data_IF_318916336381
#
_entry.id   IF_318916336381
#
_cell.length_a   1.000
_cell.length_b   1.000
_cell.length_c   1.000
_cell.angle_alpha   90.00
_cell.angle_beta   90.00
_cell.angle_gamma   90.00
#
_symmetry.space_group_name_H-M   'P 1'
#
loop_
_entity.id
_entity.type
_entity.pdbx_description
1 polymer ?
#
# COMPACT_ATOMS: atom_id res chain seq x y z
N UNK A 1 22.49 -29.91 -14.76
CA UNK A 1 23.24 -29.29 -15.49
C UNK A 1 22.41 -28.83 -17.01
N UNK A 2 21.77 -29.68 -17.33
CA UNK A 2 21.22 -29.33 -18.94
C UNK A 2 19.97 -28.26 -18.71
N UNK A 3 19.26 -27.55 -17.67
CA UNK A 3 18.47 -26.72 -17.45
C UNK A 3 19.34 -25.38 -18.34
N UNK A 4 20.34 -24.85 -17.77
CA UNK A 4 21.52 -24.00 -17.82
C UNK A 4 21.83 -23.73 -19.39
N UNK A 5 21.63 -24.97 -20.02
CA UNK A 5 22.29 -25.10 -21.53
C UNK A 5 21.00 -24.84 -22.34
N UNK A 6 20.06 -25.62 -22.43
CA UNK A 6 18.85 -24.96 -23.05
C UNK A 6 17.99 -23.68 -23.19
N UNK A 7 18.40 -22.57 -21.47
CA UNK A 7 17.79 -21.37 -21.58
C UNK A 7 19.18 -20.38 -22.19
N UNK A 8 20.54 -20.62 -22.60
CA UNK A 8 21.82 -20.50 -22.67
C UNK A 8 21.46 -20.44 -24.33
N UNK A 9 21.16 -21.26 -24.94
CA UNK A 9 20.45 -21.67 -26.40
C UNK A 9 19.50 -20.79 -26.71
N UNK A 10 18.38 -20.58 -26.39
CA UNK A 10 17.49 -19.48 -26.50
C UNK A 10 17.91 -18.03 -26.30
N UNK A 11 19.01 -17.67 -25.49
CA UNK A 11 19.37 -16.50 -25.03
C UNK A 11 20.14 -16.36 -26.82
N UNK A 12 21.07 -16.83 -26.57
CA UNK A 12 21.66 -16.82 -28.46
C UNK A 12 20.53 -16.70 -29.51
N UNK A 13 19.64 -17.47 -29.64
CA UNK A 13 18.71 -17.42 -31.07
C UNK A 13 18.10 -15.89 -30.79
N UNK A 14 17.51 -15.61 -29.24
CA UNK A 14 16.98 -14.05 -29.55
C UNK A 14 17.85 -12.82 -29.86
N UNK A 15 19.45 -12.92 -29.27
CA UNK A 15 20.43 -12.13 -29.75
C UNK A 15 20.54 -12.15 -31.54
N UNK A 16 20.51 -13.08 -31.96
CA UNK A 16 20.60 -13.54 -33.37
C UNK A 16 19.35 -12.73 -34.60
N UNK A 17 18.54 -12.85 -33.83
CA UNK A 17 17.16 -12.19 -34.50
C UNK A 17 16.93 -10.79 -34.38
N UNK A 18 17.62 -10.28 -32.97
CA UNK A 18 17.81 -8.90 -32.16
C UNK A 18 19.21 -8.48 -33.23
N UNK A 19 20.01 -9.21 -33.96
CA UNK A 19 21.22 -8.74 -34.78
C UNK A 19 20.74 -8.48 -36.08
N UNK A 20 19.65 -9.42 -36.72
CA UNK A 20 19.45 -9.37 -37.99
C UNK A 20 17.90 -8.14 -37.90
N UNK A 21 17.33 -7.88 -36.93
CA UNK A 21 16.61 -6.40 -36.57
C UNK A 21 17.36 -4.74 -36.27
N UNK A 22 19.14 -5.13 -37.20
CA UNK A 22 19.76 -3.98 -36.22
C UNK A 22 19.75 -3.52 -35.00
N UNK A 23 18.73 -3.86 -34.52
CA UNK A 23 18.44 -3.96 -32.75
C UNK A 23 20.04 -4.36 -31.76
N UNK A 24 21.46 -3.99 -32.54
CA UNK A 24 22.15 -3.41 -31.52
C UNK A 24 22.64 -3.52 -30.30
N UNK A 25 21.49 -2.77 -29.32
CA UNK A 25 21.97 -3.10 -28.18
C UNK A 25 21.39 -4.17 -27.01
N UNK A 26 19.55 -4.13 -27.59
CA UNK A 26 19.26 -5.68 -27.33
C UNK A 26 20.14 -6.79 -27.96
N UNK A 27 20.83 -7.07 -28.68
CA UNK A 27 21.80 -8.25 -29.14
C UNK A 27 22.68 -8.74 -28.31
N UNK A 28 23.28 -6.98 -27.64
CA UNK A 28 24.55 -7.60 -26.80
C UNK A 28 24.22 -8.12 -25.46
N UNK A 29 23.10 -7.42 -24.97
CA UNK A 29 22.30 -7.98 -23.66
C UNK A 29 22.00 -9.56 -23.49
N UNK A 30 21.47 -9.89 -25.13
CA UNK A 30 21.36 -11.40 -25.06
C UNK A 30 22.21 -12.00 -25.67
N UNK A 31 23.39 -11.76 -25.77
CA UNK A 31 24.56 -12.19 -25.81
C UNK A 31 25.38 -12.45 -24.45
N UNK A 32 25.58 -11.07 -23.55
CA UNK A 32 26.25 -11.53 -22.50
C UNK A 32 25.21 -12.01 -21.62
N UNK A 33 24.10 -12.11 -21.32
CA UNK A 33 23.07 -13.23 -20.44
C UNK A 33 23.89 -14.67 -21.45
N UNK A 34 23.37 -14.85 -22.65
CA UNK A 34 24.10 -16.79 -22.99
C UNK A 34 25.39 -17.03 -22.31
N UNK A 35 26.38 -16.18 -22.26
CA UNK A 35 27.60 -16.11 -21.90
C UNK A 35 27.54 -16.08 -20.28
N UNK A 36 26.81 -15.84 -19.63
CA UNK A 36 26.69 -16.09 -18.23
C UNK A 36 25.76 -17.28 -17.60
N UNK A 37 25.29 -18.06 -18.70
CA UNK A 37 24.39 -19.06 -18.53
C UNK A 37 25.05 -20.27 -18.81
N UNK A 38 25.88 -20.27 -20.31
CA UNK A 38 26.29 -21.35 -20.74
C UNK A 38 27.79 -21.70 -20.32
N UNK A 39 28.06 -20.84 -19.78
CA UNK A 39 29.75 -21.40 -19.23
C UNK A 39 30.19 -21.32 -20.92
N UNK A 40 31.40 -22.45 -20.61
CA UNK A 40 32.22 -23.08 -21.67
C UNK A 40 31.71 -23.86 -22.60
N UNK A 41 29.96 -24.27 -22.36
CA UNK A 41 29.44 -25.43 -23.83
C UNK A 41 28.77 -23.81 -24.57
N UNK A 42 29.04 -23.02 -24.88
CA UNK A 42 28.53 -21.82 -25.39
C UNK A 42 29.27 -20.32 -25.56
N UNK A 43 30.21 -20.67 -25.12
CA UNK A 43 31.48 -19.71 -25.38
C UNK A 43 31.97 -19.37 -26.52
N UNK A 44 32.61 -20.25 -27.56
CA UNK A 44 32.40 -19.93 -29.05
C UNK A 44 31.78 -19.07 -29.88
N UNK A 45 29.92 -20.18 -29.21
CA UNK A 45 29.01 -19.40 -30.09
C UNK A 45 28.58 -17.63 -29.89
N UNK A 46 28.85 -17.84 -28.24
CA UNK A 46 28.40 -16.01 -28.16
C UNK A 46 29.94 -15.06 -28.47
N UNK A 47 31.34 -15.88 -28.65
CA UNK A 47 32.36 -14.96 -28.75
C UNK A 47 32.17 -14.87 -30.86
N UNK A 48 31.70 -15.93 -31.29
CA UNK A 48 31.27 -15.48 -32.71
C UNK A 48 30.49 -14.04 -32.48
N UNK A 49 29.00 -14.40 -31.61
CA UNK A 49 28.31 -13.49 -32.31
C UNK A 49 28.71 -12.18 -31.50
N UNK A 50 29.49 -11.94 -30.44
CA UNK A 50 29.80 -10.77 -29.92
C UNK A 50 30.24 -9.54 -31.27
N UNK A 51 31.73 -10.84 -32.07
CA UNK A 51 32.23 -10.11 -33.23
C UNK A 51 31.49 -9.57 -33.91
N UNK A 52 30.07 -10.33 -34.31
CA UNK A 52 29.12 -9.43 -35.34
C UNK A 52 28.61 -8.47 -35.25
N UNK A 53 28.14 -8.17 -33.76
CA UNK A 53 27.77 -6.99 -33.28
C UNK A 53 28.73 -5.92 -33.04
N UNK A 54 29.89 -5.85 -32.72
CA UNK A 54 31.22 -5.20 -32.86
C UNK A 54 31.27 -4.73 -34.64
N UNK A 55 31.33 -5.73 -35.44
CA UNK A 55 30.96 -5.58 -37.05
C UNK A 55 29.90 -4.37 -37.45
N UNK A 56 28.77 -5.46 -37.07
CA UNK A 56 27.65 -3.99 -36.82
C UNK A 56 27.71 -2.36 -36.41
N UNK A 57 28.27 -2.39 -35.29
CA UNK A 57 28.33 -1.09 -34.43
C UNK A 57 29.48 -0.43 -35.06
N UNK A 58 30.68 -1.45 -36.29
CA UNK A 58 31.48 -0.49 -36.93
C UNK A 58 30.74 0.14 -38.07
N UNK A 59 30.15 -0.76 -38.65
CA UNK A 59 29.17 -0.44 -40.17
C UNK A 59 28.02 0.92 -40.41
N UNK A 60 27.95 0.94 -39.22
CA UNK A 60 26.50 1.96 -38.89
C UNK A 60 27.36 3.63 -38.46
N UNK A 61 29.16 3.90 -38.81
CA UNK A 61 29.61 5.05 -38.04
C UNK A 61 29.98 5.92 -38.84
N UNK A 62 29.83 5.42 -40.35
CA UNK A 62 29.72 6.32 -41.75
C UNK A 62 28.80 7.16 -42.12
N UNK A 63 27.71 7.39 -41.50
CA UNK A 63 26.42 8.39 -41.86
C UNK A 63 26.21 9.32 -40.62
N UNK A 64 26.61 10.01 -40.61
CA UNK A 64 26.27 11.56 -40.35
C UNK A 64 27.38 12.59 -38.84
N UNK A 65 27.95 13.27 -39.99
CA UNK A 65 28.62 14.17 -39.20
C UNK A 65 28.50 15.42 -40.06
N UNK A 66 28.44 16.74 -40.00
CA UNK A 66 28.40 17.88 -40.60
C UNK A 66 27.04 18.30 -41.44
N UNK A 67 26.40 19.27 -41.17
CA UNK A 67 26.92 20.67 -41.43
C UNK A 67 25.29 21.85 -41.45
N UNK A 68 25.51 22.85 -40.46
CA UNK A 68 25.17 24.20 -40.64
C UNK A 68 23.95 24.22 -42.06
N UNK A 69 23.05 25.49 -41.61
CA UNK A 69 22.08 26.07 -42.74
C UNK A 69 21.67 27.46 -42.11
N UNK A 70 21.57 28.64 -42.01
CA UNK A 70 20.82 29.53 -41.71
C UNK A 70 19.80 30.18 -43.55
N UNK A 71 18.85 30.91 -42.90
CA UNK A 71 18.16 31.39 -43.86
C UNK A 71 16.92 32.17 -43.58
N UNK A 72 16.77 33.72 -43.92
CA UNK A 72 16.50 34.48 -43.51
C UNK A 72 15.41 34.96 -44.08
N UNK A 73 13.97 35.77 -43.65
CA UNK A 73 12.51 36.07 -43.67
C UNK A 73 12.05 36.42 -45.34
N UNK A 74 11.36 36.61 -45.43
CA UNK A 74 10.61 38.08 -45.17
C UNK A 74 9.32 38.67 -44.97
N UNK A 75 9.00 39.72 -44.64
CA UNK A 75 8.14 40.15 -43.63
C UNK A 75 7.01 40.52 -44.55
N UNK A 76 5.88 40.95 -43.34
CA UNK A 76 4.39 41.32 -43.94
C UNK A 76 3.99 41.81 -42.25
N UNK A 77 3.26 42.98 -42.49
CA UNK A 77 2.56 43.81 -41.41
C UNK A 77 1.15 43.29 -41.20
N UNK A 78 0.24 43.40 -40.44
CA UNK A 78 -0.94 44.64 -40.10
C UNK A 78 -0.92 43.90 -38.86
N UNK A 79 -1.26 45.26 -38.02
CA UNK A 79 -2.19 45.55 -36.83
C UNK A 79 -3.32 44.28 -36.74
N UNK A 80 -3.72 44.18 -35.43
CA UNK A 80 -5.41 44.28 -34.60
C UNK A 80 -5.37 43.74 -33.20
N UNK A 81 -5.51 45.15 -32.78
CA UNK A 81 -5.94 44.83 -31.19
C UNK A 81 -6.16 44.55 -30.19
N UNK A 82 -5.57 44.89 -29.16
CA UNK A 82 -5.55 44.71 -27.50
C UNK A 82 -6.96 43.74 -26.92
N UNK A 83 -6.59 43.34 -26.11
CA UNK A 83 -7.06 42.86 -24.86
C UNK A 83 -6.79 42.57 -23.65
N UNK A 84 -6.78 43.27 -22.24
CA UNK A 84 -5.99 43.31 -20.92
C UNK A 84 -7.51 42.11 -20.39
N UNK A 85 -6.59 41.27 -20.17
CA UNK A 85 -7.10 40.67 -18.58
C UNK A 85 -6.65 40.07 -17.43
N UNK A 86 -6.02 40.84 -16.68
CA UNK A 86 -5.48 40.39 -15.29
C UNK A 86 -5.88 39.38 -14.28
N UNK A 87 -4.70 38.51 -14.52
CA UNK A 87 -4.64 37.28 -13.95
C UNK A 87 -3.40 37.12 -13.31
N UNK A 88 -2.92 36.46 -12.01
CA UNK A 88 -2.28 36.80 -11.33
C UNK A 88 -0.72 35.53 -11.45
N UNK A 89 -0.12 35.20 -12.75
CA UNK A 89 0.64 34.37 -12.80
C UNK A 89 1.52 34.01 -11.89
N UNK A 90 1.63 32.81 -10.81
CA UNK A 90 2.66 32.57 -9.64
C UNK A 90 3.78 32.05 -10.99
N UNK A 91 4.66 32.09 -11.05
CA UNK A 91 5.91 31.66 -12.10
C UNK A 91 6.07 30.07 -12.11
N UNK A 92 5.34 29.42 -13.23
CA UNK A 92 5.99 28.49 -13.55
C UNK A 92 6.94 28.35 -14.25
N UNK A 93 8.14 28.04 -13.59
CA UNK A 93 9.35 27.73 -14.17
C UNK A 93 8.88 26.10 -14.46
N UNK A 94 9.04 26.00 -16.03
CA UNK A 94 8.86 24.76 -16.87
C UNK A 94 10.17 23.83 -16.24
N UNK A 95 9.85 23.13 -15.35
CA UNK A 95 10.38 21.71 -15.64
C UNK A 95 10.56 21.07 -16.36
N UNK A 96 11.83 20.64 -17.01
CA UNK A 96 12.27 19.83 -17.83
C UNK A 96 11.61 18.23 -17.36
N UNK A 97 10.89 17.68 -18.42
CA UNK A 97 10.40 16.51 -18.09
C UNK A 97 10.98 15.26 -18.25
N UNK A 98 12.59 15.04 -17.41
CA UNK A 98 13.21 14.20 -17.46
C UNK A 98 12.50 12.31 -17.15
N UNK A 99 11.94 12.22 -18.05
CA UNK A 99 11.17 10.65 -17.90
C UNK A 99 11.24 10.13 -19.41
N UNK A 100 11.06 8.79 -19.58
CA UNK A 100 10.86 7.69 -20.68
C UNK A 100 9.26 8.09 -21.38
N UNK A 101 9.47 8.16 -22.04
CA UNK A 101 7.53 7.84 -23.11
C UNK A 101 6.89 6.60 -22.43
N UNK A 102 7.31 5.60 -22.15
CA UNK A 102 6.69 4.68 -21.20
C UNK A 102 6.13 5.33 -19.85
N UNK A 103 6.59 5.99 -19.10
CA UNK A 103 6.71 6.38 -17.83
C UNK A 103 5.43 7.82 -18.19
N UNK A 104 5.99 8.23 -19.14
CA UNK A 104 4.23 9.70 -19.40
C UNK A 104 3.41 8.47 -19.72
N UNK A 105 3.39 7.78 -20.45
CA UNK A 105 1.95 6.92 -20.57
C UNK A 105 1.71 6.50 -19.58
N UNK A 106 2.04 5.61 -18.72
CA UNK A 106 1.61 5.13 -17.41
C UNK A 106 1.35 6.05 -16.50
N UNK A 107 2.18 7.34 -16.16
CA UNK A 107 0.90 8.61 -15.14
C UNK A 107 0.34 9.29 -15.73
N UNK A 108 0.21 8.84 -16.98
CA UNK A 108 -1.17 9.81 -17.76
C UNK A 108 -2.40 8.66 -17.74
N UNK A 109 -2.29 7.47 -17.81
CA UNK A 109 -2.99 6.29 -17.59
C UNK A 109 -3.60 6.22 -16.20
N UNK A 110 -2.51 6.92 -14.75
CA UNK A 110 -3.20 6.39 -13.64
C UNK A 110 -3.77 7.62 -13.45
N UNK A 111 -3.19 8.80 -13.75
CA UNK A 111 -4.24 9.72 -13.15
C UNK A 111 -5.99 10.34 -14.14
N UNK A 112 -6.00 9.44 -15.09
CA UNK A 112 -6.65 9.82 -15.84
C UNK A 112 -8.50 8.37 -15.60
N UNK A 113 -7.77 7.81 -14.42
CA UNK A 113 -8.40 6.66 -13.49
C UNK A 113 -9.06 6.91 -12.49
N UNK A 114 -10.29 6.47 -12.20
CA UNK A 114 -10.78 6.83 -10.93
C UNK A 114 -10.80 5.42 -10.19
N UNK A 115 -10.91 4.32 -10.91
CA UNK A 115 -11.41 3.24 -10.54
C UNK A 115 -10.23 2.24 -9.79
N UNK A 116 -9.78 2.07 -8.38
CA UNK A 116 -8.76 1.40 -7.82
C UNK A 116 -8.39 0.21 -8.67
N UNK A 117 -8.90 -0.33 -9.11
CA UNK A 117 -8.80 -2.11 -9.64
C UNK A 117 -8.09 -1.51 -10.91
N UNK A 118 -8.57 -0.24 -11.82
CA UNK A 118 -7.96 0.12 -13.00
C UNK A 118 -6.63 1.00 -12.65
N UNK A 119 -6.83 1.26 -11.88
CA UNK A 119 -5.03 2.14 -11.44
C UNK A 119 -3.91 0.87 -10.92
N UNK A 120 -4.49 0.33 -10.54
CA UNK A 120 -3.58 -0.81 -10.27
C UNK A 120 -3.36 -1.68 -11.42
N UNK A 121 -4.37 -1.25 -12.29
CA UNK A 121 -4.06 -2.41 -13.62
C UNK A 121 -4.65 -3.68 -13.55
N UNK A 122 -5.31 -4.10 -12.45
CA UNK A 122 -6.11 -5.56 -12.14
C UNK A 122 -7.38 -5.36 -12.98
N UNK A 123 -7.49 -6.29 -14.15
CA UNK A 123 -9.02 -6.12 -14.65
C UNK A 123 -10.01 -6.97 -13.92
N UNK A 124 -9.61 -7.75 -13.10
CA UNK A 124 -10.77 -9.00 -12.38
C UNK A 124 -10.85 -8.44 -10.92
N UNK A 125 -12.27 -7.72 -10.97
CA UNK A 125 -12.39 -7.46 -9.08
C UNK A 125 -12.62 -8.81 -8.38
N UNK A 126 -12.75 -10.06 -9.04
CA UNK A 126 -12.46 -10.91 -8.10
C UNK A 126 -10.66 -11.57 -7.78
N UNK A 127 -10.23 -10.90 -8.05
CA UNK A 127 -8.53 -11.02 -8.05
C UNK A 127 -7.93 -11.32 -6.31
N UNK A 128 -7.15 -12.23 -6.00
CA UNK A 128 -6.87 -12.59 -4.67
C UNK A 128 -5.71 -11.19 -4.06
N UNK A 129 -5.24 -11.36 -2.80
CA UNK A 129 -5.07 -9.85 -2.19
C UNK A 129 -3.57 -10.53 -2.64
N UNK A 130 -2.47 -11.43 -2.93
CA UNK A 130 -1.29 -11.24 -3.41
C UNK A 130 -1.35 -10.57 -5.38
N UNK A 131 -2.13 -10.77 -5.77
CA UNK A 131 -2.03 -10.02 -6.94
C UNK A 131 -2.20 -8.70 -7.21
N UNK A 132 -3.10 -8.16 -6.24
CA UNK A 132 -3.10 -6.51 -5.34
C UNK A 132 -1.35 -6.15 -4.90
N UNK A 133 -1.09 -6.86 -3.97
CA UNK A 133 0.07 -6.18 -3.38
C UNK A 133 1.47 -6.69 -4.87
N UNK A 134 1.00 -7.31 -5.43
CA UNK A 134 2.18 -7.69 -7.17
C UNK A 134 2.07 -6.42 -7.55
N UNK A 135 0.83 -6.12 -7.64
CA UNK A 135 0.68 -5.21 -8.94
C UNK A 135 1.44 -3.65 -7.95
N UNK A 136 0.86 -3.46 -6.99
CA UNK A 136 1.35 -2.23 -6.40
C UNK A 136 2.96 -2.39 -6.12
N UNK A 137 3.07 -2.97 -5.89
CA UNK A 137 4.92 -3.20 -6.14
C UNK A 137 5.34 -2.83 -7.27
N UNK A 138 4.89 -3.43 -8.33
CA UNK A 138 5.50 -3.05 -9.50
C UNK A 138 5.15 -1.67 -9.88
N UNK A 139 4.23 -1.27 -9.69
CA UNK A 139 3.79 0.15 -9.78
C UNK A 139 4.81 1.15 -8.75
N UNK A 140 4.52 0.81 -7.65
CA UNK A 140 5.65 1.94 -7.05
C UNK A 140 7.12 1.87 -6.97
N UNK A 141 7.46 0.61 -7.74
CA UNK A 141 8.73 0.90 -8.33
C UNK A 141 9.06 1.68 -9.34
N UNK A 142 7.90 1.49 -10.21
CA UNK A 142 8.51 2.89 -11.73
C UNK A 142 7.93 4.02 -11.53
N UNK A 143 6.63 4.37 -10.35
CA UNK A 143 6.63 5.34 -9.96
C UNK A 143 6.96 6.32 -8.95
N UNK A 144 8.14 5.54 -8.46
CA UNK A 144 9.13 6.14 -7.07
C UNK A 144 10.00 7.50 -7.33
N UNK A 145 10.05 8.42 -6.64
CA UNK A 145 10.59 9.47 -7.01
C UNK A 145 11.75 9.66 -7.87
N UNK A 146 12.54 8.81 -7.09
CA UNK A 146 14.11 8.72 -7.45
C UNK A 146 14.18 8.12 -8.69
N UNK A 147 13.07 6.96 -9.33
CA UNK A 147 12.98 6.41 -10.59
C UNK A 147 12.48 7.14 -11.71
N UNK A 148 11.51 7.98 -11.74
CA UNK A 148 10.45 8.33 -12.12
C UNK A 148 10.09 9.80 -11.69
N UNK A 149 11.12 10.75 -12.99
CA UNK A 149 11.03 12.39 -12.87
C UNK A 149 9.84 13.11 -13.73
N UNK A 150 9.07 12.75 -13.69
CA UNK A 150 7.90 12.89 -14.12
C UNK A 150 6.59 13.64 -14.37
N UNK A 151 6.19 14.57 -14.92
CA UNK A 151 5.77 15.85 -14.46
C UNK A 151 4.03 15.26 -14.06
N UNK A 152 3.55 14.95 -12.72
CA UNK A 152 2.42 14.41 -12.29
C UNK A 152 2.80 12.86 -12.20
N UNK A 153 4.26 12.68 -11.79
CA UNK A 153 4.56 11.49 -11.39
C UNK A 153 3.87 10.61 -9.54
N UNK A 154 4.03 12.30 -9.18
CA UNK A 154 3.89 11.85 -7.91
C UNK A 154 2.48 11.73 -7.61
N UNK A 155 0.99 12.11 -7.99
CA UNK A 155 0.09 12.47 -8.31
C UNK A 155 -0.54 11.02 -8.06
N UNK A 156 0.16 9.98 -9.28
CA UNK A 156 -0.05 9.25 -9.67
C UNK A 156 0.45 8.13 -8.90
N UNK A 157 1.38 7.97 -8.00
CA UNK A 157 2.24 7.48 -7.27
C UNK A 157 1.08 7.39 -5.61
N UNK A 158 0.75 8.23 -5.40
CA UNK A 158 -0.26 8.84 -4.27
C UNK A 158 -1.95 8.51 -4.92
N UNK A 159 -2.03 8.57 -6.12
CA UNK A 159 -3.37 7.29 -6.56
C UNK A 159 -3.24 5.87 -6.31
N UNK A 160 -1.85 5.48 -6.58
CA UNK A 160 -1.80 4.12 -6.78
C UNK A 160 -1.78 3.37 -5.22
N UNK A 161 -1.06 4.55 -4.29
CA UNK A 161 -1.29 3.91 -2.25
C UNK A 161 -2.63 3.84 -2.57
N UNK A 162 -3.72 5.07 -2.19
CA UNK A 162 -5.09 5.02 -1.78
C UNK A 162 -5.56 3.81 -2.47
N UNK A 163 -5.46 3.51 -3.43
CA UNK A 163 -5.66 2.06 -4.52
C UNK A 163 -5.58 1.19 -3.68
N UNK A 164 -4.21 1.21 -3.49
CA UNK A 164 -3.44 0.13 -2.28
C UNK A 164 -4.41 0.09 -1.03
N UNK A 165 -4.11 0.88 -0.49
CA UNK A 165 -4.83 1.09 1.15
C UNK A 165 -6.44 0.65 1.17
N UNK A 166 -7.09 0.87 -0.02
CA UNK A 166 -8.34 0.40 -0.21
C UNK A 166 -8.75 -0.86 -0.43
N UNK A 167 -8.18 -1.39 -1.27
CA UNK A 167 -8.04 -3.29 -1.59
C UNK A 167 -7.53 -3.71 -0.94
N UNK A 168 -6.10 -3.74 0.10
CA UNK A 168 -5.28 -4.84 0.63
C UNK A 168 -6.08 -4.99 1.93
N UNK A 169 -7.20 -4.40 2.00
CA UNK A 169 -7.74 -4.53 3.58
C UNK A 169 -9.26 -5.42 2.88
N UNK A 170 -9.88 -6.51 3.16
CA UNK A 170 -11.19 -7.09 2.98
C UNK A 170 -12.11 -6.43 3.11
N UNK A 171 -12.03 -5.59 4.14
CA UNK A 171 -13.35 -4.86 4.90
C UNK A 171 -13.69 -3.40 3.71
N UNK A 172 -12.64 -2.86 3.59
CA UNK A 172 -11.95 -1.37 2.88
C UNK A 172 -12.79 -1.96 1.14
N UNK A 173 -12.09 -3.11 0.85
CA UNK A 173 -12.49 -3.39 -0.27
C UNK A 173 -14.21 -3.73 -0.42
N UNK A 174 -14.30 -4.52 0.26
CA UNK A 174 -16.15 -5.03 0.32
C UNK A 174 -16.67 -3.47 0.07
N UNK A 175 -16.38 -2.42 1.46
CA UNK A 175 -17.09 -1.25 0.80
C UNK A 175 -16.89 -0.57 0.14
N UNK A 176 -16.05 -0.75 -0.80
CA UNK A 176 -15.79 0.26 -1.91
C UNK A 176 -16.51 -0.89 -3.27
N UNK A 177 -16.36 -2.11 -3.36
CA UNK A 177 -17.14 -2.84 -4.52
C UNK A 177 -18.91 -2.38 -3.89
N UNK A 178 -19.12 -1.93 -2.68
CA UNK A 178 -20.09 -2.12 -2.71
C UNK A 178 -20.89 -0.63 -2.79
N UNK A 179 -20.07 0.62 -3.16
CA UNK A 179 -20.86 1.67 -2.73
C UNK A 179 -19.81 2.59 -3.74
N UNK A 180 -18.78 1.98 -4.72
CA UNK A 180 -18.01 2.81 -5.84
C UNK A 180 -16.88 3.80 -4.74
N UNK A 181 -16.42 4.45 -5.92
CA UNK A 181 -15.02 5.02 -5.56
C UNK A 181 -16.02 7.03 -5.30
N UNK A 182 -16.97 7.32 -5.08
CA UNK A 182 -17.49 7.81 -4.56
C UNK A 182 -18.50 8.18 -3.41
N UNK A 183 -17.59 8.05 -2.16
CA UNK A 183 -17.86 8.72 -0.71
C UNK A 183 -17.71 10.32 -0.85
N UNK A 184 -18.72 11.07 -1.34
CA UNK A 184 -18.58 12.80 -1.32
C UNK A 184 -17.68 12.78 0.49
N UNK A 185 -16.83 13.56 0.74
CA UNK A 185 -16.09 13.83 2.39
C UNK A 185 -16.96 13.77 3.24
N UNK A 186 -16.45 12.86 3.95
CA UNK A 186 -16.69 13.20 5.54
C UNK A 186 -16.29 13.74 5.82
N UNK A 187 -16.55 15.26 5.70
CA UNK A 187 -16.03 16.31 6.53
C UNK A 187 -17.05 17.02 7.64
N UNK A 188 -17.11 17.20 8.91
CA UNK A 188 -17.52 17.54 9.66
C UNK A 188 -18.92 16.98 10.33
N UNK A 189 -18.29 16.93 11.49
CA UNK A 189 -19.31 16.20 12.96
C UNK A 189 -18.33 15.48 13.62
N UNK A 190 -17.77 16.60 15.07
CA UNK A 190 -16.86 15.76 16.12
C UNK A 190 -17.68 15.13 16.94
N UNK A 191 -16.87 14.72 18.04
CA UNK A 191 -17.15 13.73 18.97
C UNK A 191 -16.82 12.48 19.46
N UNK A 192 -16.20 12.97 20.32
CA UNK A 192 -15.97 12.05 21.57
C UNK A 192 -14.76 10.66 21.69
N UNK A 193 -13.77 10.93 22.32
CA UNK A 193 -13.50 9.68 22.61
C UNK A 193 -13.31 8.38 23.30
N UNK A 194 -12.71 7.40 22.68
CA UNK A 194 -11.76 6.22 23.11
C UNK A 194 -10.33 6.44 23.81
N UNK A 195 -9.48 6.21 24.37
CA UNK A 195 -8.54 5.88 24.79
C UNK A 195 -7.33 4.21 24.52
N UNK A 196 -7.22 4.55 22.91
CA UNK A 196 -6.40 3.44 22.60
C UNK A 196 -5.25 3.74 21.66
N UNK A 197 -4.11 4.52 22.18
CA UNK A 197 -3.08 4.68 21.85
C UNK A 197 -2.30 3.74 21.20
N UNK A 198 -2.51 3.67 19.77
CA UNK A 198 -1.95 3.16 18.69
C UNK A 198 -2.12 3.11 17.17
N UNK A 199 -3.38 3.10 17.38
CA UNK A 199 -4.91 3.80 15.62
C UNK A 199 -5.44 4.71 15.86
N UNK A 200 -4.31 5.89 15.83
CA UNK A 200 -5.17 7.20 15.54
C UNK A 200 -4.48 7.46 14.94
N UNK A 201 -3.86 7.01 13.68
CA UNK A 201 -3.56 8.22 12.24
C UNK A 201 -4.66 8.12 11.52
N UNK A 202 -5.30 9.58 11.34
CA UNK A 202 -6.36 9.72 10.70
C UNK A 202 -5.99 9.37 8.95
N UNK A 203 -6.93 8.51 8.59
CA UNK A 203 -6.83 8.21 7.27
C UNK A 203 -6.76 8.76 5.83
N UNK A 204 -6.68 9.37 6.27
CA UNK A 204 -6.07 10.57 5.28
C UNK A 204 -4.35 10.86 5.28
N UNK A 205 -3.76 10.50 6.01
CA UNK A 205 -2.35 11.02 5.74
C UNK A 205 -1.60 10.00 6.23
N UNK A 206 -1.54 8.44 5.73
CA UNK A 206 -0.65 7.45 5.56
C UNK A 206 0.29 8.05 4.75
N UNK A 207 1.40 8.50 5.12
CA UNK A 207 2.40 9.34 3.65
C UNK A 207 2.73 8.43 3.03
N UNK A 208 2.48 8.14 1.54
CA UNK A 208 2.77 7.31 0.56
C UNK A 208 4.39 6.81 0.82
N UNK A 209 5.17 7.53 1.33
CA UNK A 209 6.31 7.10 1.47
C UNK A 209 6.51 6.21 3.06
N UNK A 210 5.95 6.54 3.84
CA UNK A 210 5.41 5.81 5.10
C UNK A 210 5.24 4.50 4.84
N UNK A 211 4.16 4.12 4.28
CA UNK A 211 3.49 3.01 3.68
C UNK A 211 4.68 2.21 3.03
N UNK A 212 5.20 2.95 2.39
CA UNK A 212 6.34 2.26 1.20
C UNK A 212 7.24 1.88 1.98
N UNK A 213 7.74 2.70 3.41
CA UNK A 213 9.17 1.95 4.14
C UNK A 213 8.46 1.15 5.04
N UNK A 214 7.41 1.05 5.28
CA UNK A 214 6.89 0.13 5.76
C UNK A 214 7.29 -1.42 5.48
N UNK A 215 7.07 -1.47 4.15
CA UNK A 215 7.14 -2.63 3.26
C UNK A 215 8.46 -2.76 2.51
N UNK A 216 8.93 -1.50 2.18
CA UNK A 216 10.50 -1.68 1.05
C UNK A 216 11.50 -1.41 2.36
N UNK A 217 11.20 -0.62 3.03
CA UNK A 217 12.63 0.00 3.71
C UNK A 217 12.89 -0.86 5.47
N UNK A 218 12.00 -2.12 5.51
CA UNK A 218 11.99 -2.79 6.83
C UNK A 218 12.39 -4.25 7.07
N UNK A 219 11.93 -4.68 5.68
CA UNK A 219 11.82 -5.78 5.71
C UNK A 219 13.38 -6.78 5.50
N UNK A 220 13.91 -7.75 5.79
CA UNK A 220 15.50 -8.68 5.96
C UNK A 220 15.19 -9.40 4.37
N UNK A 221 14.24 -9.00 3.53
CA UNK A 221 14.88 -10.00 2.46
C UNK A 221 15.17 -9.13 1.21
N UNK A 222 15.21 -7.78 1.55
CA UNK A 222 15.55 -7.20 0.28
C UNK A 222 16.43 -5.86 0.85
N UNK A 223 18.08 -6.02 0.91
CA UNK A 223 19.07 -5.15 1.23
C UNK A 223 20.26 -5.54 1.80
N UNK A 224 20.64 -5.93 0.54
CA UNK A 224 22.33 -6.04 1.04
C UNK A 224 22.62 -4.30 0.72
N UNK A 225 23.17 -3.62 1.16
CA UNK A 225 24.18 -2.30 1.06
C UNK A 225 22.98 -1.45 1.19
N UNK A 226 22.80 -0.77 2.27
CA UNK A 226 23.63 1.43 2.34
C UNK A 226 24.03 1.49 3.77
N UNK A 227 25.22 1.95 3.39
CA UNK A 227 26.08 2.53 4.30
C UNK A 227 25.35 3.45 5.20
N UNK A 228 25.45 3.62 6.72
CA UNK A 228 25.09 4.91 7.31
C UNK A 228 25.97 4.30 8.50
N UNK A 229 27.34 4.60 8.56
CA UNK A 229 28.18 4.25 9.61
C UNK A 229 28.37 5.74 10.68
N UNK A 230 27.57 6.21 11.46
CA UNK A 230 27.94 7.38 12.68
C UNK A 230 29.08 6.82 13.14
N UNK A 231 30.77 8.07 12.83
CA UNK A 231 31.62 8.00 13.48
C UNK A 231 31.58 7.08 14.87
N UNK A 232 32.36 6.15 15.40
CA UNK A 232 33.41 6.42 16.14
C UNK A 232 34.33 5.30 15.99
N UNK A 233 35.83 5.81 16.01
CA UNK A 233 37.01 4.90 15.60
C UNK A 233 37.67 4.47 16.87
N UNK A 234 38.12 3.37 16.52
CA UNK A 234 39.48 2.47 17.21
C UNK A 234 40.49 2.04 16.25
N UNK A 235 41.41 1.70 16.23
CA UNK A 235 42.71 1.53 15.43
C UNK A 235 43.22 0.42 16.38
N UNK A 236 43.13 -0.58 15.91
CA UNK A 236 44.27 -1.82 15.90
C UNK A 236 44.73 -2.65 14.42
N UNK A 237 46.01 -2.69 14.43
CA UNK A 237 46.72 -3.64 13.30
C UNK A 237 46.58 -4.84 13.32
N UNK A 238 46.23 -5.61 11.93
CA UNK A 238 47.36 -6.28 11.20
C UNK A 238 47.62 -7.84 12.04
N UNK A 239 46.83 -9.06 11.03
CA UNK A 239 48.09 -9.63 10.70
C UNK A 239 46.66 -11.00 9.94
N UNK A 240 47.29 -11.88 9.03
CA UNK A 240 46.69 -12.89 8.19
C UNK A 240 46.90 -13.90 8.85
N UNK A 241 46.73 -14.88 7.32
CA UNK A 241 46.23 -16.60 7.67
C UNK A 241 44.71 -16.76 7.19
N UNK A 242 44.69 -17.53 6.16
CA UNK A 242 44.70 -18.38 5.19
C UNK A 242 43.76 -19.49 5.79
N UNK A 243 42.86 -20.02 4.82
CA UNK A 243 41.97 -21.13 5.36
C UNK A 243 41.52 -21.75 5.59
N UNK A 244 40.69 -22.85 6.30
CA UNK A 244 40.39 -23.90 6.86
C UNK A 244 38.82 -24.36 6.56
N UNK A 245 38.53 -25.50 5.96
CA UNK A 245 37.42 -26.00 5.06
C UNK A 245 36.48 -26.13 7.02
N UNK A 246 35.15 -25.44 6.66
CA UNK A 246 34.26 -25.04 8.05
C UNK A 246 33.14 -26.09 7.85
N UNK A 247 33.34 -27.42 8.83
CA UNK A 247 32.22 -28.53 9.49
C UNK A 247 30.99 -27.72 9.36
N UNK A 248 29.93 -28.91 8.88
CA UNK A 248 28.58 -28.36 8.96
C UNK A 248 28.42 -28.81 10.63
N UNK A 249 28.37 -27.90 11.46
CA UNK A 249 27.91 -27.60 12.80
C UNK A 249 26.63 -26.92 12.67
N UNK A 250 25.48 -27.20 13.49
CA UNK A 250 24.67 -26.66 13.56
C UNK A 250 24.56 -24.67 13.72
N UNK A 251 24.02 -24.08 13.15
CA UNK A 251 24.01 -22.79 13.08
C UNK A 251 23.38 -22.09 14.21
N UNK A 252 24.07 -22.30 15.26
CA UNK A 252 23.54 -21.34 16.23
C UNK A 252 23.24 -19.75 16.21
N UNK A 253 24.13 -19.46 15.76
CA UNK A 253 23.80 -18.13 14.96
C UNK A 253 22.17 -17.88 13.62
N UNK A 254 22.18 -18.95 13.52
CA UNK A 254 20.97 -18.78 12.80
C UNK A 254 19.76 -18.87 13.67
N UNK A 255 19.97 -19.28 14.60
CA UNK A 255 18.70 -19.28 15.66
C UNK A 255 19.09 -18.57 16.43
N UNK A 256 19.82 -17.77 16.63
CA UNK A 256 20.04 -16.16 17.18
C UNK A 256 19.48 -15.43 16.95
N UNK A 257 19.51 -15.17 15.26
CA UNK A 257 18.77 -14.34 14.68
C UNK A 257 17.05 -14.56 14.46
N UNK A 258 17.07 -15.81 14.98
CA UNK A 258 15.42 -15.79 14.99
C UNK A 258 14.63 -15.50 16.50
N UNK A 259 15.73 -15.01 17.00
CA UNK A 259 15.33 -14.87 18.81
C UNK A 259 14.45 -13.28 18.81
N UNK A 260 14.52 -12.37 18.02
CA UNK A 260 14.04 -11.17 17.74
C UNK A 260 12.90 -11.11 17.45
N UNK A 261 12.75 -11.76 16.19
CA UNK A 261 11.05 -12.60 15.62
C UNK A 261 10.49 -13.13 16.65
N UNK A 262 10.98 -14.36 17.20
CA UNK A 262 10.16 -15.88 17.75
C UNK A 262 9.53 -14.57 19.20
N UNK A 263 10.75 -13.70 19.55
CA UNK A 263 10.23 -13.13 21.25
C UNK A 263 9.15 -11.88 20.41
N UNK A 264 9.05 -11.48 19.34
CA UNK A 264 7.44 -10.44 18.55
C UNK A 264 6.78 -11.64 18.64
N UNK A 265 7.09 -12.62 18.18
CA UNK A 265 5.64 -13.79 17.68
C UNK A 265 4.99 -13.55 19.68
N UNK A 266 6.15 -14.25 20.00
CA UNK A 266 5.59 -14.55 21.80
C UNK A 266 5.02 -13.14 22.35
N UNK A 267 5.56 -11.91 21.94
CA UNK A 267 4.63 -10.89 22.79
C UNK A 267 3.51 -10.18 22.23
N UNK A 268 3.58 -10.91 20.75
CA UNK A 268 1.72 -10.41 20.22
C UNK A 268 0.73 -11.39 20.40
N UNK A 269 1.41 -12.76 20.94
CA UNK A 269 0.57 -13.95 21.50
C UNK A 269 0.14 -13.76 22.80
N UNK A 270 1.06 -13.10 23.95
CA UNK A 270 0.86 -13.04 25.22
C UNK A 270 0.11 -11.36 25.54
N UNK A 271 0.35 -10.47 24.63
CA UNK A 271 -0.24 -9.28 24.85
C UNK A 271 -1.03 -8.61 23.99
N UNK A 272 -1.66 -9.93 23.50
CA UNK A 272 -3.57 -9.53 22.92
C UNK A 272 -4.42 -10.31 23.50
N UNK A 273 -4.38 -10.62 24.69
CA UNK A 273 -5.57 -11.05 25.62
C UNK A 273 -6.70 -9.79 25.36
N UNK A 274 -7.72 -9.74 24.84
CA UNK A 274 -8.80 -8.55 24.62
C UNK A 274 -9.21 -8.48 26.22
N UNK A 275 -8.80 -7.31 26.76
CA UNK A 275 -9.19 -7.24 28.17
C UNK A 275 -10.82 -6.91 28.00
N UNK A 276 -10.85 -7.30 28.94
CA UNK A 276 -12.47 -8.33 29.29
C UNK A 276 -13.48 -7.05 29.52
N UNK A 277 -14.44 -7.13 29.03
CA UNK A 277 -15.63 -5.47 28.92
C UNK A 277 -15.30 -5.60 30.67
N UNK A 278 -15.62 -4.29 30.76
CA UNK A 278 -16.45 -3.77 32.00
C UNK A 278 -16.86 -4.34 32.22
N UNK A 279 -18.50 -3.85 31.73
CA UNK A 279 -20.03 -4.67 31.41
C UNK A 279 -20.41 -5.41 30.70
N UNK A 280 -21.71 -6.04 30.24
CA UNK A 280 -22.51 -6.39 29.37
C UNK A 280 -23.96 -5.89 29.17
N UNK A 281 -24.30 -5.66 27.98
CA UNK A 281 -25.89 -5.45 27.71
C UNK A 281 -26.58 -6.52 28.19
N UNK A 282 -26.23 -7.65 28.22
CA UNK A 282 -27.09 -8.45 28.17
C UNK A 282 -26.15 -9.37 29.38
N UNK A 283 -27.50 -10.15 30.39
CA UNK A 283 -27.10 -11.11 31.78
C UNK A 283 -26.09 -12.08 30.98
N UNK A 284 -24.91 -12.36 31.10
CA UNK A 284 -24.16 -13.49 31.09
C UNK A 284 -23.39 -13.97 32.16
N UNK A 285 -22.93 -15.78 32.24
CA UNK A 285 -22.48 -16.40 33.08
C UNK A 285 -21.59 -15.74 34.72
N UNK A 286 -20.55 -14.63 34.01
CA UNK A 286 -19.76 -13.80 34.40
C UNK A 286 -20.10 -12.18 34.54
N UNK A 287 -21.39 -11.57 34.11
CA UNK A 287 -21.88 -10.89 34.14
C UNK A 287 -23.57 -10.79 34.52
N UNK A 288 -23.44 -10.86 35.95
CA UNK A 288 -24.88 -11.16 36.70
C UNK A 288 -25.28 -10.12 37.57
N UNK A 289 -24.77 -9.59 37.94
CA UNK A 289 -25.35 -8.12 38.71
C UNK A 289 -25.50 -6.77 37.92
N UNK A 290 -26.89 -6.32 38.31
CA UNK A 290 -27.61 -5.96 37.22
C UNK A 290 -27.14 -3.94 37.86
N UNK A 291 -27.10 -2.90 36.99
CA UNK A 291 -26.90 -2.01 37.36
C UNK A 291 -27.62 -1.01 36.20
N UNK A 292 -27.48 0.55 36.56
CA UNK A 292 -28.57 1.26 35.41
C UNK A 292 -28.10 2.51 35.43
N UNK A 293 -27.99 2.79 33.84
CA UNK A 293 -27.62 4.46 33.81
C UNK A 293 -27.85 5.41 34.46
N UNK A 294 -27.34 6.40 34.87
CA UNK A 294 -28.13 7.81 35.73
C UNK A 294 -29.20 8.08 34.81
N UNK A 295 -28.66 8.60 33.64
CA UNK A 295 -29.01 9.36 32.76
C UNK A 295 -30.70 9.01 31.86
N UNK A 296 -30.68 7.56 31.45
CA UNK A 296 -31.31 6.82 30.83
C UNK A 296 -31.92 5.82 31.37
N UNK A 297 -31.74 5.20 32.41
CA UNK A 297 -32.34 4.47 32.79
C UNK A 297 -32.09 3.01 32.56
N UNK A 298 -30.76 2.77 31.85
CA UNK A 298 -30.65 1.55 30.80
C UNK A 298 -29.98 1.10 31.73
N UNK A 299 -30.32 -0.48 31.78
CA UNK A 299 -29.80 -1.85 32.84
C UNK A 299 -28.87 -2.44 31.97
N UNK A 300 -27.63 -2.74 32.26
CA UNK A 300 -26.66 -3.41 31.64
C UNK A 300 -25.99 -4.43 33.22
N UNK A 301 -25.10 -5.15 32.84
CA UNK A 301 -24.56 -6.22 33.80
C UNK A 301 -22.79 -6.40 33.77
N UNK A 302 -22.80 -6.15 35.44
CA UNK A 302 -20.98 -6.15 35.79
C UNK A 302 -20.95 -7.37 36.49
N UNK A 303 -19.58 -7.91 36.85
CA UNK A 303 -19.34 -8.72 37.77
C UNK A 303 -19.74 -9.07 38.83
N UNK A 304 -19.36 -7.92 39.37
CA UNK A 304 -20.27 -8.27 40.51
C UNK A 304 -20.15 -6.57 40.95
N UNK A 305 -21.29 -6.24 41.81
CA UNK A 305 -21.88 -4.68 42.29
C UNK A 305 -20.68 -4.33 43.43
N UNK A 306 -20.63 -4.78 44.36
CA UNK A 306 -19.58 -4.29 45.17
C UNK A 306 -17.75 -3.78 44.79
N UNK A 307 -18.03 -4.67 44.13
CA UNK A 307 -16.17 -4.85 42.80
C UNK A 307 -16.14 -3.52 42.25
N UNK A 308 -17.35 -3.20 41.21
CA UNK A 308 -17.56 -2.52 40.53
C UNK A 308 -18.14 -1.47 40.88
N UNK A 309 -18.89 -1.30 42.50
CA UNK A 309 -18.70 0.44 42.78
C UNK A 309 -17.89 0.96 43.63
N UNK A 310 -16.68 -0.39 44.00
CA UNK A 310 -15.59 0.43 44.32
C UNK A 310 -14.57 0.89 43.26
N UNK A 311 -14.41 0.61 42.13
CA UNK A 311 -13.80 0.90 41.35
C UNK A 311 -14.65 1.81 40.69
N UNK A 312 -15.48 2.07 40.48
CA UNK A 312 -16.40 3.11 39.51
C UNK A 312 -17.59 3.40 40.82
N UNK A 313 -17.19 4.38 41.89
CA UNK A 313 -18.35 4.72 42.82
C UNK A 313 -19.24 5.69 41.67
N UNK A 314 -20.21 5.70 42.46
CA UNK A 314 -21.65 6.81 42.50
C UNK A 314 -21.35 8.09 42.01
N UNK A 315 -21.38 8.91 40.86
CA UNK A 315 -21.60 10.76 40.90
C UNK A 315 -20.25 10.99 40.04
N UNK A 316 -19.25 9.71 40.14
CA UNK A 316 -17.60 9.79 39.66
C UNK A 316 -17.90 10.25 38.45
N UNK A 317 -16.51 10.95 37.88
CA UNK A 317 -16.77 10.49 36.48
C UNK A 317 -16.02 9.15 35.82
N UNK A 318 -15.35 8.80 36.68
CA UNK A 318 -15.34 7.41 35.98
C UNK A 318 -16.57 6.49 35.95
N UNK A 319 -17.29 6.74 36.88
CA UNK A 319 -18.66 5.95 36.53
C UNK A 319 -19.56 6.41 35.60
N UNK A 320 -19.62 7.85 35.28
CA UNK A 320 -20.29 8.63 33.53
C UNK A 320 -19.67 7.81 32.78
N UNK A 321 -18.68 8.18 32.81
CA UNK A 321 -17.96 7.49 31.20
C UNK A 321 -18.58 6.12 31.05
N UNK A 322 -18.36 4.85 31.87
CA UNK A 322 -19.06 4.09 31.92
C UNK A 322 -20.51 3.88 31.55
N UNK A 323 -21.57 4.56 31.61
CA UNK A 323 -22.47 4.88 31.75
C UNK A 323 -23.04 5.44 30.00
N UNK A 324 -21.53 6.46 29.77
CA UNK A 324 -22.00 7.30 28.69
C UNK A 324 -21.52 5.82 27.29
N UNK A 325 -20.75 5.17 27.45
CA UNK A 325 -20.36 4.01 27.19
C UNK A 325 -21.76 2.98 26.83
N UNK A 326 -22.09 2.37 27.86
CA UNK A 326 -23.41 1.62 28.48
C UNK A 326 -24.76 2.20 27.23
N UNK A 327 -24.78 3.45 27.39
CA UNK A 327 -25.57 4.29 26.66
C UNK A 327 -25.54 4.20 24.75
N UNK A 328 -24.54 4.46 24.68
CA UNK A 328 -23.63 4.37 22.90
C UNK A 328 -23.95 2.56 22.65
N UNK A 329 -23.76 1.63 23.54
CA UNK A 329 -23.47 0.54 22.82
C UNK A 329 -25.00 0.27 23.03
N UNK A 330 -26.07 0.37 23.79
CA UNK A 330 -27.45 0.18 24.02
C UNK A 330 -28.20 0.56 22.74
N UNK A 331 -27.85 1.71 22.05
CA UNK A 331 -28.04 2.30 21.10
C UNK A 331 -27.85 1.86 20.04
N UNK A 332 -26.59 1.27 19.60
CA UNK A 332 -26.00 0.66 18.71
C UNK A 332 -26.89 -0.56 18.41
N UNK A 333 -27.00 -1.34 19.73
CA UNK A 333 -28.09 -2.52 19.77
C UNK A 333 -28.96 -2.60 19.46
N UNK A 334 -29.94 -1.56 19.71
CA UNK A 334 -31.67 -1.12 19.47
C UNK A 334 -31.43 -0.46 17.98
N UNK A 335 -30.72 0.00 16.89
CA UNK A 335 -30.70 0.16 16.07
C UNK A 335 -30.05 -0.86 14.94
N UNK A 336 -29.51 -1.79 15.23
CA UNK A 336 -29.22 -3.30 14.97
C UNK A 336 -30.22 -3.78 14.99
N UNK A 337 -30.95 -4.23 16.09
CA UNK A 337 -32.26 -4.90 16.36
C UNK A 337 -33.42 -4.34 15.61
N UNK A 338 -33.60 -2.55 15.55
CA UNK A 338 -34.97 -2.40 14.48
C UNK A 338 -34.46 -2.78 13.43
N UNK A 339 -33.12 -2.19 12.70
CA UNK A 339 -32.99 -2.72 11.22
C UNK A 339 -33.35 -4.38 11.07
N UNK A 340 -32.80 -5.14 11.90
CA UNK A 340 -33.46 -7.04 11.67
C UNK A 340 -34.76 -7.03 11.73
N UNK A 341 -35.68 -6.26 12.84
CA UNK A 341 -37.35 -6.43 12.44
C UNK A 341 -37.88 -5.63 11.45
N UNK A 342 -37.14 -4.78 10.48
CA UNK A 342 -37.41 -4.12 9.59
C UNK A 342 -37.13 -4.78 8.35
N UNK A 343 -36.27 -5.69 8.49
CA UNK A 343 -36.25 -6.61 7.49
C UNK A 343 -37.00 -7.90 7.34
N UNK A 344 -36.79 -8.33 8.76
CA UNK A 344 -37.99 -9.94 8.51
C UNK A 344 -39.61 -9.41 7.91
N UNK A 345 -39.98 -7.76 8.03
CA UNK A 345 -41.09 -7.45 8.18
C UNK A 345 -41.20 -7.23 6.27
N UNK A 346 -40.13 -6.54 6.15
CA UNK A 346 -39.94 -6.66 4.15
C UNK A 346 -40.55 -7.74 3.54
N UNK A 347 -40.01 -8.90 4.28
CA UNK A 347 -39.96 -10.58 3.31
C UNK A 347 -41.30 -11.03 3.20
N UNK A 348 -42.44 -10.85 4.84
CA UNK A 348 -43.21 -11.18 4.98
C UNK A 348 -44.81 -10.16 4.83
N UNK A 349 -44.49 -9.36 4.14
CA UNK A 349 -45.65 -8.23 3.81
C UNK A 349 -46.92 -8.77 2.88
N UNK A 350 -47.73 -9.97 3.28
CA UNK A 350 -48.83 -10.94 2.49
C UNK A 350 -49.87 -10.63 3.29
N UNK A 351 -49.75 -9.50 4.77
CA UNK A 351 -50.94 -9.03 4.64
C UNK A 351 -51.35 -7.85 5.71
N UNK A 352 -51.97 -6.69 6.00
CA UNK A 352 -51.92 -5.71 6.81
C UNK A 352 -51.96 -6.24 8.38
N UNK A 353 -50.85 -6.26 9.11
CA UNK A 353 -51.29 -6.12 10.58
C UNK A 353 -50.48 -5.05 11.06
N UNK A 354 -50.67 -4.72 11.95
CA UNK A 354 -49.99 -3.33 12.27
C UNK A 354 -48.59 -3.59 13.21
N UNK A 355 -47.66 -3.02 12.55
CA UNK A 355 -46.04 -3.23 12.81
C UNK A 355 -45.99 -2.91 14.37
N UNK A 356 -45.75 -3.86 15.23
CA UNK A 356 -44.76 -3.35 16.62
C UNK A 356 -43.77 -3.41 16.83
N UNK A 357 -42.67 -2.63 15.55
CA UNK A 357 -41.49 -2.80 15.96
C UNK A 357 -40.42 -2.26 16.85
N UNK A 358 -40.69 -3.29 18.19
CA UNK A 358 -40.57 -2.99 19.61
C UNK A 358 -38.94 -2.58 19.93
N UNK A 359 -37.99 -3.07 19.17
CA UNK A 359 -36.79 -2.33 19.46
C UNK A 359 -36.48 -1.19 18.92
N UNK A 360 -37.41 -0.58 17.57
CA UNK A 360 -37.49 0.78 16.57
C UNK A 360 -38.06 1.77 17.80
N UNK A 361 -39.58 1.15 18.21
CA UNK A 361 -40.30 1.97 19.24
C UNK A 361 -39.35 2.85 20.47
N UNK A 362 -38.85 1.61 20.83
CA UNK A 362 -37.90 1.45 22.03
C UNK A 362 -36.77 2.62 22.15
N UNK A 363 -36.01 2.65 20.41
CA UNK A 363 -35.08 3.42 20.40
C UNK A 363 -35.87 4.99 20.24
N UNK A 364 -37.11 5.23 19.66
CA UNK A 364 -37.71 6.37 19.78
C UNK A 364 -37.91 6.45 21.05
N UNK A 365 -38.47 6.12 22.00
CA UNK A 365 -38.93 6.47 23.35
C UNK A 365 -37.47 6.62 24.34
N UNK A 366 -36.57 6.18 24.17
CA UNK A 366 -35.52 6.54 25.08
C UNK A 366 -34.63 7.83 24.37
N UNK A 367 -34.30 7.66 22.96
CA UNK A 367 -33.40 9.10 22.03
C UNK A 367 -34.25 10.01 21.43
N UNK A 368 -35.51 10.04 21.83
CA UNK A 368 -36.22 10.57 20.40
C UNK A 368 -36.52 10.46 18.85
#
# INVERSE_FOLDING_TARGET
MEANKAEAAKCLNIARKSLREENIDKATRFADKAKRLGGEAVEDQVAQLVREIQAAKQGGSKRSNASNGSGSKPSGASAGTRSRTSGRASSSREEVDEGTPEQRALVKRINGCEDYYAILGISDKSCSEDTIKRSYKKLALKLHPDKCKVRGAEDAFKAVSRAFSCLSDPQKRSSYDRFGSEQPGFGGGGGGGAPSGFYRHNAQEIDPEELFNMFFGGSPVFGHTRFHTTRRGFNTRRSGGQGGPQEQGFNLAAIIQLLPVLFLVLFTLIGNSPSEPVYSLQMQGKYNARETTAMRGIDYYVKSHSKFDREYPKGTYARRRVDVAVEKDYRQFLENECWRERLRYRGNSGGKKEVHLKSCMKLSEIWG
#
